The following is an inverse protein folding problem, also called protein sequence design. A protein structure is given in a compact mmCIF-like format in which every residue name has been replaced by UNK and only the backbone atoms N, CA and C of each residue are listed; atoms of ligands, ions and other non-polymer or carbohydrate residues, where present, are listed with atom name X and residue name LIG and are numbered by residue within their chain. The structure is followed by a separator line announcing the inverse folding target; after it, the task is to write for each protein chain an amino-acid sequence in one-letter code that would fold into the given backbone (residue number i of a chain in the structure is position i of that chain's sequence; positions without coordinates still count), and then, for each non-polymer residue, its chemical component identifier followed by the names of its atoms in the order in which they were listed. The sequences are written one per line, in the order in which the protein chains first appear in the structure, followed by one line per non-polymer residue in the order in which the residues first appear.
data_IF_552455361145
#
_entry.id   IF_552455361145
#
_cell.length_a   1.000
_cell.length_b   1.000
_cell.length_c   1.000
_cell.angle_alpha   90.00
_cell.angle_beta   90.00
_cell.angle_gamma   90.00
#
_symmetry.space_group_name_H-M   'P 1'
#
loop_
_entity.id
_entity.type
_entity.pdbx_description
1 polymer ?
#
# COMPACT_ATOMS: atom_id res chain seq x y z
N UNK A 1 -3.56 11.20 -4.67
CA UNK A 1 -4.84 11.32 -3.82
C UNK A 1 -4.91 11.03 -2.61
N UNK A 2 -5.11 12.02 -2.34
CA UNK A 2 -5.43 12.15 -0.76
C UNK A 2 -6.47 11.67 -0.16
N UNK A 3 -6.54 10.96 0.63
CA UNK A 3 -7.33 9.52 1.67
C UNK A 3 -8.44 8.99 0.68
N UNK A 4 -7.47 8.47 -0.24
CA UNK A 4 -8.03 7.44 -1.15
C UNK A 4 -9.05 6.52 -1.20
N UNK A 5 -9.34 5.83 0.27
CA UNK A 5 -10.51 5.01 0.68
C UNK A 5 -11.61 5.54 1.13
N UNK A 6 -11.31 6.65 1.10
CA UNK A 6 -12.76 7.58 1.90
C UNK A 6 -14.18 7.75 1.12
N UNK A 7 -14.98 7.33 1.39
CA UNK A 7 -16.54 6.86 0.84
C UNK A 7 -16.16 5.44 0.06
N UNK A 8 -15.32 4.39 -0.13
CA UNK A 8 -15.27 3.66 -0.42
C UNK A 8 -15.11 2.42 0.20
N UNK A 9 -16.11 1.53 -0.12
CA UNK A 9 -16.40 0.12 0.53
C UNK A 9 -14.98 -0.75 -0.08
N UNK A 10 -14.65 -1.55 1.09
CA UNK A 10 -13.15 -2.57 1.17
C UNK A 10 -12.99 -3.60 -0.72
N UNK A 11 -14.74 -4.16 -0.80
CA UNK A 11 -14.88 -4.87 -1.93
C UNK A 11 -14.55 -4.17 -3.23
N UNK A 12 -14.35 -2.61 -2.99
CA UNK A 12 -14.02 -1.83 -4.73
C UNK A 12 -13.25 -1.55 -4.81
N UNK A 13 -11.68 -1.11 -3.53
CA UNK A 13 -11.03 -0.97 -3.78
C UNK A 13 -10.07 -1.95 -4.08
N UNK A 14 -10.30 -2.88 -4.71
CA UNK A 14 -8.93 -3.82 -5.59
C UNK A 14 -9.24 -3.61 -6.65
N UNK A 15 -10.65 -3.50 -7.53
CA UNK A 15 -10.99 -3.44 -9.20
C UNK A 15 -10.62 -1.62 -9.46
N UNK A 16 -10.55 -0.75 -7.65
CA UNK A 16 -10.02 0.98 -8.27
C UNK A 16 -8.33 0.52 -8.94
N UNK A 17 -7.70 -0.05 -7.81
CA UNK A 17 -6.36 -0.09 -7.76
C UNK A 17 -6.20 -1.02 -9.34
N UNK A 18 -6.60 -1.85 -9.79
CA UNK A 18 -6.63 -2.31 -11.00
C UNK A 18 -6.58 -1.64 -12.15
N UNK A 19 -7.76 -0.71 -12.13
CA UNK A 19 -7.64 0.13 -13.23
C UNK A 19 -6.36 1.75 -13.17
N UNK A 20 -6.53 1.88 -12.09
CA UNK A 20 -5.42 3.11 -11.64
C UNK A 20 -4.15 2.61 -12.38
N UNK A 21 -3.74 1.23 -11.76
CA UNK A 21 -2.36 0.56 -12.31
C UNK A 21 -2.69 0.42 -13.49
N UNK A 22 -3.53 -0.21 -14.65
CA UNK A 22 -3.32 0.25 -15.74
C UNK A 22 -3.54 1.33 -16.92
N UNK A 23 -4.34 2.75 -16.04
CA UNK A 23 -4.40 3.48 -16.90
C UNK A 23 -2.79 4.47 -16.37
N UNK A 24 -1.97 4.23 -15.00
CA UNK A 24 -0.88 4.46 -14.86
C UNK A 24 -0.09 4.21 -15.99
N UNK A 25 -0.11 2.81 -16.40
CA UNK A 25 1.13 2.13 -17.32
C UNK A 25 0.34 2.81 -19.13
N UNK A 26 -0.83 2.86 -18.82
CA UNK A 26 -0.78 3.31 -20.40
C UNK A 26 -0.80 4.69 -20.59
N UNK A 27 -0.84 6.11 -19.74
CA UNK A 27 -0.53 7.16 -19.62
C UNK A 27 1.04 7.61 -19.15
N UNK A 28 1.73 6.47 -19.27
CA UNK A 28 3.52 6.61 -18.57
C UNK A 28 3.29 7.45 -17.36
N UNK A 29 2.61 7.52 -15.71
CA UNK A 29 2.57 8.54 -15.25
C UNK A 29 2.49 7.85 -13.76
N UNK A 30 3.37 8.55 -12.73
CA UNK A 30 3.29 8.35 -11.45
C UNK A 30 2.04 8.59 -10.91
N UNK A 31 1.52 7.26 -9.61
CA UNK A 31 0.40 8.35 -8.76
C UNK A 31 1.11 8.21 -7.32
N UNK A 32 0.87 9.14 -7.03
CA UNK A 32 1.03 8.83 -5.38
C UNK A 32 -0.50 8.87 -4.58
N UNK A 33 -0.74 8.23 -3.74
CA UNK A 33 -1.97 7.71 -2.89
C UNK A 33 -1.53 7.66 -1.24
N UNK A 34 -2.30 8.32 -0.41
CA UNK A 34 -2.24 8.24 0.95
C UNK A 34 -3.58 7.84 1.59
N UNK A 35 -3.38 7.06 2.49
CA UNK A 35 -4.49 6.51 3.40
C UNK A 35 -4.54 5.70 4.75
N UNK A 36 -5.39 5.63 5.63
CA UNK A 36 -5.08 5.41 6.80
C UNK A 36 -6.25 3.99 6.70
N UNK A 37 -6.39 3.40 5.81
CA UNK A 37 -7.34 2.14 5.72
C UNK A 37 -6.29 1.14 5.68
N UNK A 38 -6.40 -0.33 6.36
CA UNK A 38 -5.32 -0.88 6.24
C UNK A 38 -6.07 -1.59 5.24
N UNK A 39 -7.75 -2.00 5.08
CA UNK A 39 -8.32 -2.89 3.81
C UNK A 39 -7.32 -2.28 2.66
N UNK A 40 -7.37 -0.55 2.71
CA UNK A 40 -6.89 -0.09 1.21
C UNK A 40 -5.54 -0.74 0.74
N UNK A 41 -4.60 -0.67 2.13
CA UNK A 41 -3.16 -0.97 1.68
C UNK A 41 -2.97 -2.65 1.47
N UNK A 42 -3.86 -3.63 2.01
CA UNK A 42 -4.02 -4.71 1.79
C UNK A 42 -4.24 -5.15 -0.23
N UNK A 43 -5.49 -4.00 -0.48
CA UNK A 43 -6.07 -4.47 -1.76
C UNK A 43 -4.78 -3.76 -2.68
N UNK A 44 -3.87 -2.54 -2.38
CA UNK A 44 -2.90 -2.41 -3.00
C UNK A 44 -2.19 -3.21 -3.21
N UNK A 45 -1.58 -3.83 -2.31
CA UNK A 45 -0.73 -4.79 -2.07
C UNK A 45 -1.21 -6.11 -3.00
N UNK A 46 -2.44 -6.70 -2.97
CA UNK A 46 -2.32 -7.66 -3.61
C UNK A 46 -2.69 -7.71 -5.27
N UNK A 47 -3.00 -6.42 -5.67
CA UNK A 47 -3.15 -6.25 -6.59
C UNK A 47 -1.65 -5.41 -7.44
N UNK A 48 -0.60 -5.28 -7.01
CA UNK A 48 0.55 -5.06 -6.75
C UNK A 48 1.74 -6.54 -7.26
N UNK A 49 1.24 -7.53 -6.28
CA UNK A 49 1.77 -8.94 -6.27
C UNK A 49 1.10 -9.15 -7.52
N UNK A 50 0.64 -8.65 -7.68
CA UNK A 50 -0.40 -9.58 -9.39
C UNK A 50 -0.11 -9.08 -10.12
N UNK A 51 1.15 -8.26 -10.39
CA UNK A 51 1.04 -6.79 -11.75
C UNK A 51 2.63 -6.81 -11.41
N UNK A 52 3.37 -8.13 -11.65
CA UNK A 52 4.74 -8.18 -11.51
C UNK A 52 5.66 -7.31 -12.14
N UNK A 53 4.87 -6.31 -13.81
CA UNK A 53 5.32 -5.49 -14.18
C UNK A 53 5.45 -4.22 -13.69
N UNK A 54 4.90 -3.81 -12.42
CA UNK A 54 4.60 -2.70 -11.82
C UNK A 54 5.21 -2.62 -10.38
N UNK A 55 5.91 -2.00 -10.34
CA UNK A 55 6.62 -0.99 -8.99
C UNK A 55 6.19 -0.28 -8.19
N UNK A 56 5.41 -1.25 -7.64
CA UNK A 56 4.60 -0.74 -6.44
C UNK A 56 5.16 -0.59 -5.51
N UNK A 57 5.31 0.40 -4.53
CA UNK A 57 6.27 0.97 -3.27
C UNK A 57 5.20 1.34 -2.18
N UNK A 58 5.18 1.03 -1.24
CA UNK A 58 4.01 1.42 0.21
C UNK A 58 5.36 1.89 1.07
N UNK A 59 5.42 3.38 1.46
CA UNK A 59 5.85 4.02 2.11
C UNK A 59 4.87 4.30 3.48
N UNK A 60 4.97 3.04 4.64
CA UNK A 60 4.04 3.53 6.17
C UNK A 60 5.08 4.81 6.99
N UNK A 61 4.15 5.25 7.51
CA UNK A 61 4.98 6.34 8.50
C UNK A 61 4.65 6.09 9.59
N UNK A 62 4.97 6.17 10.82
CA UNK A 62 5.07 5.30 11.86
C UNK A 62 5.89 6.50 13.14
N UNK A 63 5.35 5.84 14.21
CA UNK A 63 6.13 6.77 15.19
C UNK A 63 7.41 5.37 16.10
N UNK A 64 8.77 6.09 16.28
CA UNK A 64 9.42 4.58 16.35
C UNK A 64 9.70 4.59 17.80
N UNK A 65 9.50 2.86 18.32
CA UNK A 65 9.12 2.71 19.31
C UNK A 65 10.55 2.54 20.13
N UNK A 66 11.79 2.83 19.60
CA UNK A 66 13.53 2.49 20.12
C UNK A 66 12.48 3.58 20.94
N UNK A 67 13.49 2.72 22.67
CA UNK A 67 12.82 3.85 23.92
C UNK A 67 14.46 5.03 23.88
N UNK A 68 15.28 5.24 22.68
CA UNK A 68 16.43 6.29 22.71
C UNK A 68 15.56 7.43 21.52
N UNK A 69 14.60 6.81 20.92
CA UNK A 69 14.00 8.28 19.78
C UNK A 69 13.04 8.23 19.82
N UNK A 70 12.18 7.82 21.27
CA UNK A 70 10.49 7.67 21.26
C UNK A 70 9.65 8.69 20.56
N UNK A 71 9.24 8.54 19.95
CA UNK A 71 7.80 9.70 19.71
C UNK A 71 8.55 10.16 18.06
N UNK A 72 10.15 10.01 17.56
CA UNK A 72 10.25 10.61 15.97
C UNK A 72 9.82 9.56 14.99
N UNK A 73 9.44 10.68 13.73
CA UNK A 73 8.63 10.06 12.93
C UNK A 73 9.74 8.66 12.35
N UNK A 74 9.27 7.55 11.53
CA UNK A 74 9.84 6.97 11.00
C UNK A 74 9.20 6.50 9.82
N UNK A 75 10.13 6.15 8.47
CA UNK A 75 9.38 5.77 7.34
C UNK A 75 9.40 4.21 7.07
N UNK A 76 8.85 3.51 6.61
CA UNK A 76 9.15 2.20 6.98
C UNK A 76 8.60 1.73 5.50
N UNK A 77 9.76 1.54 4.36
CA UNK A 77 9.73 1.00 2.59
C UNK A 77 9.59 -0.12 2.89
N UNK A 78 8.24 -0.32 2.18
CA UNK A 78 8.25 -2.05 1.33
C UNK A 78 8.19 -1.94 0.18
N UNK A 79 9.07 -2.92 -0.61
CA UNK A 79 9.26 -2.82 -1.92
C UNK A 79 8.62 -4.21 -2.32
N UNK A 80 8.30 -4.56 -3.60
CA UNK A 80 7.95 -5.77 -4.45
C UNK A 80 8.11 -7.23 -2.98
N UNK A 81 9.29 -7.14 -2.76
CA UNK A 81 9.98 -8.84 -2.12
C UNK A 81 9.11 -8.27 -0.62
N UNK A 82 8.99 -7.60 0.04
CA UNK A 82 8.20 -6.84 1.23
C UNK A 82 6.83 -6.84 1.77
N UNK A 83 6.65 -6.48 0.37
CA UNK A 83 4.88 -6.54 0.20
C UNK A 83 4.46 -7.49 0.03
N UNK A 84 5.22 -8.71 -0.59
CA UNK A 84 4.83 -9.72 -0.09
C UNK A 84 5.03 -11.07 1.28
N UNK A 85 5.72 -10.47 2.10
CA UNK A 85 6.36 -10.43 3.34
C UNK A 85 4.90 -10.49 4.39
N UNK A 86 4.88 -8.93 3.90
CA UNK A 86 3.39 -8.74 4.83
C UNK A 86 2.19 -9.36 4.62
N UNK A 87 1.88 -9.74 3.43
CA UNK A 87 0.46 -9.79 2.82
C UNK A 87 0.53 -11.31 3.83
N UNK A 88 1.74 -12.44 3.74
CA UNK A 88 2.00 -13.62 4.67
C UNK A 88 1.44 -13.38 6.17
N UNK A 89 2.35 -12.62 6.50
CA UNK A 89 2.54 -11.85 8.04
C UNK A 89 0.89 -11.77 8.38
N UNK A 90 0.33 -11.31 8.03
CA UNK A 90 -0.97 -10.68 8.06
C UNK A 90 -1.86 -11.93 7.67
N UNK A 91 -2.14 -12.50 7.26
CA UNK A 91 -2.63 -13.88 7.38
C UNK A 91 -2.53 -14.84 8.24
N UNK A 92 -1.29 -14.80 9.09
CA UNK A 92 -1.44 -15.58 9.96
C UNK A 92 -2.14 -15.52 11.60
N UNK A 93 -2.62 -14.12 11.40
CA UNK A 93 -3.29 -13.34 12.99
C UNK A 93 -4.56 -13.79 12.37
N UNK A 94 -5.48 -14.91 12.66
CA UNK A 94 -6.89 -15.16 13.34
C UNK A 94 -6.75 -15.43 14.17
#
# INVERSE_FOLDING_TARGET
MDEFDNGLHYSVQKSLWQMIFSLAKQLNIQVFATTHSWDCIQSFTEVAIENIDMNGTLLKIGKSKLSKNKGNPIVTIFNEEKLHAITQEMVEVR
#
